data_IF_391304111851
#
_entry.id   IF_391304111851
#
_cell.length_a   1.000
_cell.length_b   1.000
_cell.length_c   1.000
_cell.angle_alpha   90.00
_cell.angle_beta   90.00
_cell.angle_gamma   90.00
#
_symmetry.space_group_name_H-M   'P 1'
#
loop_
_entity.id
_entity.type
_entity.pdbx_description
1 polymer ?
#
# COMPACT_ATOMS: atom_id res chain seq x y z
N UNK A 1 0.38 14.53 -21.83
CA UNK A 1 0.17 14.39 -20.25
C UNK A 1 0.12 13.24 -19.65
N UNK A 2 1.40 12.85 -19.27
CA UNK A 2 0.83 11.67 -18.54
C UNK A 2 0.43 11.52 -17.58
N UNK A 3 -0.53 10.10 -16.89
CA UNK A 3 -1.16 9.78 -15.69
C UNK A 3 -0.61 8.92 -15.40
N UNK A 4 -0.67 8.45 -14.32
CA UNK A 4 -0.39 7.37 -13.00
C UNK A 4 -1.27 7.53 -11.92
N UNK A 5 -1.10 6.05 -10.84
CA UNK A 5 -2.04 5.58 -10.34
C UNK A 5 -0.87 5.36 -9.25
N UNK A 6 -0.84 6.28 -7.97
CA UNK A 6 0.12 5.79 -6.77
C UNK A 6 -0.74 4.90 -5.82
N UNK A 7 -0.61 4.16 -5.13
CA UNK A 7 -1.41 3.07 -4.15
C UNK A 7 -0.64 3.80 -2.63
N UNK A 8 -1.67 3.28 -1.44
CA UNK A 8 -0.95 3.67 -0.32
C UNK A 8 -1.89 2.41 0.46
N UNK A 9 -1.21 1.87 1.62
CA UNK A 9 -1.42 1.20 2.55
C UNK A 9 -1.70 1.14 4.13
N UNK A 10 -3.06 1.27 4.50
CA UNK A 10 -2.93 1.48 6.00
C UNK A 10 -3.09 0.35 6.47
N UNK A 11 -2.03 0.22 7.63
CA UNK A 11 -2.07 -0.95 8.39
C UNK A 11 -1.47 -1.47 9.85
N UNK A 12 -1.90 -2.01 9.99
CA UNK A 12 -1.46 -2.00 11.76
C UNK A 12 -0.14 -2.51 11.88
N UNK A 13 1.02 -2.35 12.58
CA UNK A 13 1.87 -3.17 12.95
C UNK A 13 2.36 -3.11 14.55
N UNK A 14 2.52 -4.45 15.06
CA UNK A 14 2.50 -4.81 16.18
C UNK A 14 3.89 -4.68 16.99
N UNK A 15 4.06 -4.13 17.92
CA UNK A 15 5.36 -3.66 18.76
C UNK A 15 5.60 -4.90 19.42
N UNK A 16 7.20 -5.51 20.13
CA UNK A 16 7.76 -6.59 20.73
C UNK A 16 6.65 -6.33 21.88
N UNK A 17 6.16 -5.10 22.40
CA UNK A 17 5.34 -5.33 23.64
C UNK A 17 3.72 -5.68 23.42
N UNK A 18 3.52 -6.27 22.01
CA UNK A 18 2.16 -6.08 21.86
C UNK A 18 1.24 -4.81 21.45
N UNK A 19 1.64 -3.65 21.34
CA UNK A 19 0.78 -2.98 21.35
C UNK A 19 0.78 -2.64 19.57
N UNK A 20 0.08 -1.80 19.45
CA UNK A 20 -0.36 -2.00 18.15
C UNK A 20 -0.77 -0.79 17.38
N UNK A 21 -0.15 0.15 16.35
CA UNK A 21 -0.20 1.26 15.77
C UNK A 21 -0.53 1.20 14.17
N UNK A 22 -1.83 2.21 13.95
CA UNK A 22 -1.72 2.52 12.37
C UNK A 22 -0.69 3.00 12.03
N UNK A 23 -0.08 2.48 10.74
CA UNK A 23 0.83 3.04 9.48
C UNK A 23 0.37 3.42 8.54
N UNK A 24 0.45 4.76 7.70
CA UNK A 24 0.58 3.94 6.12
C UNK A 24 1.90 4.24 5.35
N UNK A 25 1.45 3.53 4.17
CA UNK A 25 2.82 3.01 3.85
C UNK A 25 2.84 2.58 2.31
N UNK A 26 3.77 3.33 1.15
CA UNK A 26 4.28 3.28 0.30
C UNK A 26 5.47 2.59 -0.13
N UNK A 27 4.65 1.60 -1.05
CA UNK A 27 5.64 0.55 -1.35
C UNK A 27 6.30 0.99 -2.82
N UNK A 28 7.59 0.50 -2.64
CA UNK A 28 8.30 0.86 -4.17
C UNK A 28 7.70 -0.06 -5.56
N UNK A 29 7.72 0.80 -6.88
CA UNK A 29 7.01 -0.21 -7.88
C UNK A 29 5.46 -0.44 -7.73
N UNK A 30 5.03 0.18 -6.75
CA UNK A 30 3.30 0.25 -6.66
C UNK A 30 2.61 1.10 -7.79
N UNK A 31 3.41 2.12 -8.13
CA UNK A 31 2.60 2.67 -9.28
C UNK A 31 2.67 2.13 -10.71
N UNK A 32 1.61 2.76 -11.09
CA UNK A 32 0.87 1.67 -12.15
C UNK A 32 0.08 2.23 -13.39
N UNK A 33 -0.47 2.26 -14.58
CA UNK A 33 -0.95 2.54 -15.44
C UNK A 33 -2.36 2.76 -15.16
N UNK A 34 -2.94 2.02 -14.38
CA UNK A 34 -4.29 1.81 -14.07
C UNK A 34 -4.18 1.89 -12.33
N UNK A 35 -5.79 2.08 -12.00
CA UNK A 35 -6.13 1.64 -10.81
C UNK A 35 -5.86 0.66 -10.16
N UNK A 36 -6.43 -0.33 -11.15
CA UNK A 36 -6.11 -1.80 -10.54
C UNK A 36 -5.02 -1.98 -10.43
N UNK A 37 -4.07 -1.73 -11.25
CA UNK A 37 -2.49 -2.21 -11.30
C UNK A 37 -1.83 -1.38 -10.04
N UNK A 38 -2.00 -0.91 -9.88
CA UNK A 38 -1.13 0.00 -8.79
C UNK A 38 -1.79 -0.82 -7.24
N UNK A 39 -3.16 -0.90 -7.10
CA UNK A 39 -3.50 -1.54 -6.18
C UNK A 39 -2.94 -2.91 -6.00
N UNK A 40 -2.77 -3.80 -6.69
CA UNK A 40 -2.26 -4.92 -7.09
C UNK A 40 -0.56 -4.79 -6.96
N UNK A 41 -0.16 -3.70 -7.34
CA UNK A 41 1.16 -3.75 -6.98
C UNK A 41 1.41 -3.44 -5.74
N UNK A 42 0.37 -2.73 -5.10
CA UNK A 42 0.78 -2.42 -3.55
C UNK A 42 0.85 -3.67 -2.81
N UNK A 43 -0.17 -4.31 -3.03
CA UNK A 43 -0.42 -5.74 -2.04
C UNK A 43 0.08 -6.35 -2.51
N UNK A 44 1.07 -6.52 -3.38
CA UNK A 44 2.07 -7.17 -3.79
C UNK A 44 3.55 -7.17 -2.90
N UNK A 45 3.91 -5.47 -3.02
CA UNK A 45 4.70 -5.35 -1.86
C UNK A 45 4.21 -5.34 -0.92
N UNK A 46 2.85 -5.28 0.16
CA UNK A 46 2.99 -4.94 1.24
C UNK A 46 3.04 -6.80 1.91
N UNK A 47 2.99 -7.95 0.47
CA UNK A 47 3.13 -9.00 1.04
C UNK A 47 4.47 -9.67 0.87
N UNK A 48 5.02 -9.29 0.00
CA UNK A 48 6.80 -9.37 0.51
C UNK A 48 7.47 -8.88 1.41
N UNK A 49 6.99 -7.37 1.88
CA UNK A 49 7.59 -6.72 2.91
C UNK A 49 7.13 -8.14 4.46
N UNK A 50 6.55 -8.94 4.17
CA UNK A 50 5.85 -9.93 5.44
C UNK A 50 4.86 -9.27 5.93
N UNK A 51 3.94 -8.68 5.60
CA UNK A 51 2.94 -8.61 6.18
C UNK A 51 1.61 -9.24 6.08
N UNK A 52 0.62 -9.25 6.63
CA UNK A 52 -0.73 -10.41 6.17
C UNK A 52 -1.95 -10.02 6.06
N UNK A 53 -2.61 -10.15 5.54
CA UNK A 53 -3.99 -9.33 5.07
C UNK A 53 -4.74 -8.99 6.32
N UNK A 54 -4.43 -9.88 7.23
CA UNK A 54 -5.29 -9.58 8.85
C UNK A 54 -4.84 -8.06 9.25
N UNK A 55 -3.48 -7.56 8.48
CA UNK A 55 -2.84 -6.09 9.18
C UNK A 55 -3.89 -5.08 8.30
N UNK A 56 -4.49 -5.27 7.23
CA UNK A 56 -4.40 -4.64 6.49
C UNK A 56 -5.76 -3.71 7.01
N UNK A 57 -5.76 -2.19 6.38
CA UNK A 57 -7.24 -1.48 6.90
C UNK A 57 -7.51 -1.05 6.30
N UNK A 58 -7.10 -0.16 5.48
CA UNK A 58 -7.41 0.50 4.21
C UNK A 58 -6.55 0.77 3.08
N UNK A 59 -7.02 0.04 1.75
CA UNK A 59 -6.18 0.87 0.41
C UNK A 59 -6.74 1.84 -0.12
N UNK A 60 -5.89 3.49 -0.41
CA UNK A 60 -6.08 4.36 -1.23
C UNK A 60 -5.05 4.76 -2.41
N UNK A 61 -6.04 4.59 -3.59
CA UNK A 61 -5.28 5.01 -4.82
C UNK A 61 -5.67 6.21 -5.00
N UNK A 62 -4.38 6.61 -5.62
CA UNK A 62 -4.66 8.41 -6.56
C UNK A 62 -4.13 8.69 -7.58
N UNK A 63 -4.85 9.07 -8.62
CA UNK A 63 -4.28 9.28 -9.84
C UNK A 63 -3.97 10.84 -9.93
N UNK A 64 -2.39 10.54 -10.35
CA UNK A 64 -1.37 11.68 -10.22
C UNK A 64 -1.16 11.98 -12.04
N UNK A 65 -0.89 13.36 -11.98
CA UNK A 65 -0.58 13.33 -12.95
C UNK A 65 1.15 14.44 -12.99
N UNK A 66 1.59 13.74 -14.80
CA UNK A 66 2.96 14.52 -14.45
C UNK A 66 3.03 15.83 -15.62
#
# INVERSE_FOLDING_TARGET
MNTFFATSIEHLVTTKDGDKFLVSSSFAGSDGDTAKESEANAIAGFEKAGHTADELMSITTTELEI
#
